data_IF_164012686693
#
_entry.id   IF_164012686693
#
_cell.length_a   1.000
_cell.length_b   1.000
_cell.length_c   1.000
_cell.angle_alpha   90.00
_cell.angle_beta   90.00
_cell.angle_gamma   90.00
#
_symmetry.space_group_name_H-M   'P 1'
#
loop_
_entity.id
_entity.type
_entity.pdbx_description
1 polymer ?
#
# COMPACT_ATOMS: atom_id res chain seq x y z
N UNK A 1 7.93 12.35 -4.57
CA UNK A 1 7.01 11.31 -5.09
C UNK A 1 6.30 11.10 -3.31
N UNK A 2 5.26 10.12 -3.70
CA UNK A 2 4.14 10.15 -2.77
C UNK A 2 4.31 9.22 -2.69
N UNK A 3 4.32 8.45 -1.03
CA UNK A 3 4.05 6.86 -0.68
C UNK A 3 2.79 6.92 0.38
N UNK A 4 2.19 5.82 -0.01
CA UNK A 4 1.30 5.60 1.49
C UNK A 4 1.89 4.11 1.97
N UNK A 5 1.95 4.30 3.44
CA UNK A 5 2.34 3.07 4.00
C UNK A 5 1.28 2.72 5.21
N UNK A 6 1.12 1.07 5.76
CA UNK A 6 0.22 1.07 6.51
C UNK A 6 1.95 -0.22 7.70
N UNK A 7 2.09 0.72 8.62
CA UNK A 7 2.65 -0.32 9.55
C UNK A 7 1.77 -1.12 10.44
N UNK A 8 0.50 -1.35 10.57
CA UNK A 8 -0.09 -1.95 11.15
C UNK A 8 -1.28 -3.18 10.79
N UNK A 9 -0.88 -3.50 9.26
CA UNK A 9 -1.46 -4.77 8.99
C UNK A 9 -1.29 -5.68 9.93
N UNK A 10 -2.34 -6.08 10.27
CA UNK A 10 -3.00 -7.72 11.27
C UNK A 10 -2.73 -9.11 10.21
N UNK A 11 -2.32 -10.04 10.88
CA UNK A 11 -2.93 -11.59 10.85
C UNK A 11 -4.60 -11.80 10.72
N UNK A 12 -4.67 -12.96 10.22
CA UNK A 12 -6.23 -13.67 11.11
C UNK A 12 -6.70 -13.49 12.55
N UNK A 13 -5.31 -13.83 12.77
CA UNK A 13 -5.19 -13.99 14.18
C UNK A 13 -5.03 -12.66 15.44
N UNK A 14 -5.29 -11.85 14.36
CA UNK A 14 -5.17 -10.12 14.77
C UNK A 14 -3.44 -9.75 15.32
N UNK A 15 -2.67 -10.65 15.00
CA UNK A 15 -1.35 -10.36 15.25
C UNK A 15 -1.18 -9.39 14.32
N UNK A 16 0.12 -8.37 14.85
CA UNK A 16 0.66 -7.44 14.06
C UNK A 16 1.59 -8.15 13.25
N UNK A 17 1.67 -7.77 11.60
CA UNK A 17 2.46 -8.79 10.83
C UNK A 17 3.96 -7.78 10.33
N UNK A 18 4.02 -6.46 10.65
CA UNK A 18 5.55 -5.67 10.95
C UNK A 18 5.67 -5.71 11.86
N UNK A 19 6.89 -5.55 12.78
CA UNK A 19 7.82 -5.50 14.25
C UNK A 19 7.47 -3.66 13.92
N UNK A 20 6.87 -2.84 13.49
CA UNK A 20 6.78 -1.72 13.29
C UNK A 20 8.40 -0.96 14.13
N UNK A 21 8.30 0.17 14.69
CA UNK A 21 9.24 0.85 15.53
C UNK A 21 10.40 1.32 14.89
N UNK A 22 11.63 0.95 15.32
CA UNK A 22 13.09 1.33 14.28
C UNK A 22 13.12 0.67 13.10
N UNK A 23 12.06 -0.47 13.09
CA UNK A 23 12.03 -1.28 11.58
C UNK A 23 11.46 -0.19 10.69
N UNK A 24 10.74 0.00 10.95
CA UNK A 24 10.00 1.28 9.56
C UNK A 24 11.46 1.72 9.27
N UNK A 25 12.32 2.13 9.69
CA UNK A 25 13.21 2.19 9.01
C UNK A 25 14.16 1.60 7.64
N UNK A 26 13.77 0.35 7.55
CA UNK A 26 13.64 -0.73 6.62
C UNK A 26 12.88 -0.21 5.35
N UNK A 27 11.78 -0.23 5.79
CA UNK A 27 10.73 0.58 4.32
C UNK A 27 11.30 2.00 3.89
N UNK A 28 12.21 2.99 5.21
CA UNK A 28 12.29 4.27 4.47
C UNK A 28 13.73 3.84 3.54
N UNK A 29 14.50 3.15 3.46
CA UNK A 29 15.54 2.43 2.97
C UNK A 29 15.10 2.37 1.76
N UNK A 30 13.98 1.44 1.97
CA UNK A 30 13.39 0.84 0.25
C UNK A 30 12.68 2.38 -0.70
N UNK A 31 12.20 3.27 0.56
CA UNK A 31 11.61 4.37 -0.45
C UNK A 31 12.62 5.18 -0.59
N UNK A 32 13.71 5.52 -0.27
CA UNK A 32 15.20 6.50 -0.52
C UNK A 32 15.36 6.17 -2.01
N UNK A 33 15.91 4.14 -2.09
CA UNK A 33 16.15 3.44 -3.11
C UNK A 33 15.26 3.49 -4.27
N UNK A 34 13.99 3.36 -4.01
CA UNK A 34 12.99 3.82 -5.07
C UNK A 34 13.04 5.36 -5.54
N UNK A 35 13.49 5.90 -4.63
CA UNK A 35 13.66 7.92 -5.49
C UNK A 35 15.17 7.98 -6.21
N UNK A 36 15.98 6.64 -5.81
CA UNK A 36 17.01 6.77 -6.68
C UNK A 36 17.05 5.81 -8.15
N UNK A 37 16.07 5.26 -8.08
CA UNK A 37 15.65 4.57 -8.98
C UNK A 37 16.23 2.81 -8.59
N UNK A 38 17.35 2.45 -7.66
CA UNK A 38 18.06 1.82 -6.88
C UNK A 38 16.85 0.53 -6.63
N UNK A 39 15.64 0.79 -6.11
CA UNK A 39 14.93 -0.35 -5.30
C UNK A 39 14.07 -0.69 -6.79
N UNK A 40 13.43 -2.66 -6.70
CA UNK A 40 12.58 -2.77 -7.69
C UNK A 40 11.26 -2.44 -7.00
N UNK A 41 10.24 -2.43 -8.39
CA UNK A 41 8.70 -2.36 -7.28
C UNK A 41 7.82 -3.24 -8.61
N UNK A 42 6.49 -3.65 -7.97
CA UNK A 42 5.82 -4.57 -8.71
C UNK A 42 4.44 -3.46 -9.32
N UNK A 43 4.22 -3.25 -10.32
CA UNK A 43 2.76 -2.45 -10.56
C UNK A 43 1.36 -3.41 -9.96
N UNK A 44 0.45 -2.75 -9.39
CA UNK A 44 -0.45 -2.70 -8.89
C UNK A 44 -1.99 -2.26 -8.95
N UNK A 45 -2.64 -2.53 -8.91
CA UNK A 45 -4.28 -1.69 -9.12
C UNK A 45 -4.10 -0.31 -7.93
N UNK A 46 -3.18 -0.48 -7.24
CA UNK A 46 -3.34 0.55 -5.53
C UNK A 46 -2.00 1.46 -6.19
N UNK A 47 -0.94 1.24 -6.99
CA UNK A 47 0.10 1.87 -7.14
C UNK A 47 1.55 0.87 -7.31
N UNK A 48 2.59 1.20 -6.93
CA UNK A 48 3.75 0.43 -6.80
C UNK A 48 4.06 -0.10 -5.49
N UNK A 49 4.41 -1.52 -5.52
CA UNK A 49 4.60 -2.30 -3.75
C UNK A 49 5.70 -3.01 -4.15
N UNK A 50 6.54 -3.17 -2.88
CA UNK A 50 8.03 -3.61 -3.35
C UNK A 50 7.89 -5.04 -3.83
N UNK A 51 8.64 -5.23 -4.67
CA UNK A 51 8.96 -6.68 -5.02
C UNK A 51 9.51 -7.73 -4.42
N UNK A 52 9.17 -9.20 -4.70
CA UNK A 52 9.62 -9.97 -3.58
C UNK A 52 11.34 -9.73 -3.67
N UNK A 53 11.48 -9.77 -2.20
CA UNK A 53 13.03 -9.57 -1.71
C UNK A 53 13.57 -8.35 -1.88
N UNK A 54 12.55 -6.92 -2.70
CA UNK A 54 13.21 -5.76 -2.66
C UNK A 54 13.19 -5.17 -1.08
N UNK A 55 12.61 -5.74 0.21
CA UNK A 55 12.63 -5.06 1.19
C UNK A 55 13.87 -6.00 2.09
N UNK A 56 14.68 -5.29 2.73
CA UNK A 56 15.83 -5.74 3.67
C UNK A 56 15.25 -6.51 5.07
N UNK A 57 15.13 -8.05 4.85
CA UNK A 57 14.38 -8.18 6.18
C UNK A 57 15.34 -8.79 6.98
N UNK A 58 16.90 -8.67 6.70
CA UNK A 58 17.44 -9.32 7.56
C UNK A 58 17.78 -9.58 9.07
N UNK A 59 17.78 -10.41 9.80
CA UNK A 59 17.63 -10.44 11.53
C UNK A 59 16.01 -9.95 12.03
N UNK A 60 15.44 -9.85 10.99
CA UNK A 60 14.25 -9.94 11.13
C UNK A 60 13.64 -11.01 11.48
N UNK A 61 12.97 -11.55 12.87
CA UNK A 61 11.95 -12.78 13.23
C UNK A 61 10.47 -12.55 12.61
N UNK A 62 10.55 -12.40 11.32
CA UNK A 62 9.35 -12.01 10.46
C UNK A 62 8.92 -13.82 9.67
N UNK A 63 7.64 -14.15 9.67
CA UNK A 63 7.40 -15.19 8.97
C UNK A 63 8.22 -15.28 7.58
N UNK A 64 8.28 -16.57 6.71
CA UNK A 64 8.83 -16.84 5.62
C UNK A 64 7.85 -15.90 4.81
N UNK A 65 6.92 -16.16 4.58
CA UNK A 65 5.79 -15.08 3.43
C UNK A 65 5.15 -14.23 3.98
N UNK A 66 5.86 -13.73 5.42
CA UNK A 66 4.97 -12.42 5.82
C UNK A 66 4.93 -10.85 5.30
N UNK A 67 6.14 -10.77 4.33
CA UNK A 67 6.20 -9.97 3.35
C UNK A 67 5.48 -9.74 2.10
N UNK A 68 5.15 -11.15 1.71
CA UNK A 68 4.01 -11.56 0.58
C UNK A 68 2.60 -11.30 0.75
N UNK A 69 2.68 -11.59 2.01
CA UNK A 69 1.00 -11.20 2.76
C UNK A 69 1.22 -9.66 2.92
N UNK A 70 2.25 -8.88 3.56
CA UNK A 70 2.06 -7.35 3.88
C UNK A 70 2.21 -7.15 2.36
N UNK A 71 2.55 -7.16 1.18
CA UNK A 71 2.34 -6.38 -0.07
C UNK A 71 1.72 -7.50 -0.79
N UNK A 72 0.72 -7.98 -0.11
CA UNK A 72 -0.54 -8.33 -1.07
C UNK A 72 -1.87 -7.45 -1.25
N UNK A 73 -2.69 -7.42 -2.36
CA UNK A 73 -3.21 -6.74 -3.12
C UNK A 73 -4.58 -7.15 -2.44
N UNK A 74 -5.49 -6.68 -1.59
CA UNK A 74 -6.91 -7.31 -1.15
C UNK A 74 -7.91 -6.75 -2.37
N UNK A 75 -8.17 -7.10 -3.42
CA UNK A 75 -8.85 -6.36 -4.08
C UNK A 75 -10.54 -6.29 -4.09
N UNK A 76 -10.94 -7.50 -3.39
CA UNK A 76 -12.45 -7.20 -2.95
C UNK A 76 -12.49 -6.07 -1.84
N UNK A 77 -11.54 -6.24 -0.90
CA UNK A 77 -11.60 -5.28 -0.40
C UNK A 77 -11.49 -3.94 -0.66
N UNK A 78 -10.35 -3.40 -1.53
CA UNK A 78 -10.04 -2.64 -1.90
C UNK A 78 -11.88 -2.21 -2.64
N UNK A 79 -12.58 -2.99 -3.70
CA UNK A 79 -13.56 -2.93 -4.32
C UNK A 79 -15.16 -2.07 -3.60
N UNK A 80 -14.94 -3.08 -1.78
CA UNK A 80 -15.49 -2.56 -0.62
C UNK A 80 -15.63 -1.50 -0.32
N UNK A 81 -14.32 -0.71 -0.49
CA UNK A 81 -13.96 0.78 -0.04
C UNK A 81 -14.07 1.92 -1.45
N UNK A 82 -14.37 1.28 -2.58
CA UNK A 82 -14.88 2.22 -3.47
C UNK A 82 -16.24 2.98 -2.86
N UNK A 83 -16.96 2.39 -2.78
CA UNK A 83 -18.53 2.91 -2.21
C UNK A 83 -18.04 4.04 -1.07
N UNK A 84 -17.50 3.34 -0.31
CA UNK A 84 -17.24 4.72 1.22
C UNK A 84 -16.27 5.93 0.56
N UNK A 85 -15.60 5.63 0.05
CA UNK A 85 -14.08 6.65 -0.87
C UNK A 85 -15.73 7.73 -1.62
N UNK A 86 -16.73 7.02 -2.53
CA UNK A 86 -17.71 8.01 -3.27
C UNK A 86 -17.94 8.74 -2.27
N UNK A 87 -19.01 7.94 -1.02
CA UNK A 87 -19.31 8.86 -0.35
C UNK A 87 -18.81 10.32 0.11
N UNK A 88 -17.42 10.18 0.74
CA UNK A 88 -16.94 10.67 1.55
C UNK A 88 -16.07 12.09 0.73
N UNK A 89 -16.03 11.52 -1.06
CA UNK A 89 -15.69 12.59 -1.78
C UNK A 89 -17.07 13.14 -1.90
N UNK A 90 -17.99 12.89 -2.11
CA UNK A 90 -19.33 13.40 -1.85
C UNK A 90 -19.77 14.58 -1.02
N UNK A 91 -18.87 14.34 -0.02
CA UNK A 91 -19.06 15.50 1.30
C UNK A 91 -18.49 16.59 0.81
N UNK A 92 -17.39 16.94 0.05
CA UNK A 92 -16.58 18.07 -0.78
C UNK A 92 -17.91 18.78 -1.66
N UNK A 93 -18.85 18.10 -2.05
CA UNK A 93 -19.43 18.78 -3.25
C UNK A 93 -18.62 19.23 -4.72
N UNK A 94 -19.17 20.50 -5.25
CA UNK A 94 -18.61 21.33 -5.90
C UNK A 94 -16.94 21.88 -5.67
N UNK A 95 -16.81 21.32 -4.14
CA UNK A 95 -14.99 22.09 -4.27
C UNK A 95 -14.16 21.17 -3.84
N UNK A 96 -14.82 19.80 -4.66
CA UNK A 96 -13.71 18.43 -4.76
C UNK A 96 -13.24 18.86 -6.31
N UNK A 97 -11.70 18.83 -6.49
CA UNK A 97 -11.13 18.36 -7.30
C UNK A 97 -11.27 17.06 -8.70
N UNK A 98 -11.51 17.70 -9.69
CA UNK A 98 -11.97 16.73 -10.79
C UNK A 98 -10.79 15.77 -10.86
N UNK A 99 -9.46 16.08 -10.63
CA UNK A 99 -8.37 14.97 -10.51
C UNK A 99 -8.37 14.00 -9.51
N UNK A 100 -9.08 14.22 -8.41
CA UNK A 100 -9.50 13.23 -7.16
C UNK A 100 -10.94 12.00 -7.99
N UNK A 101 -11.41 12.81 -9.11
CA UNK A 101 -12.80 11.58 -9.00
C UNK A 101 -11.98 11.17 -10.08
N UNK A 102 -11.60 11.72 -10.81
CA UNK A 102 -10.66 10.79 -12.00
C UNK A 102 -9.79 10.05 -11.62
N UNK A 103 -8.95 10.24 -10.58
CA UNK A 103 -8.02 8.99 -9.68
C UNK A 103 -8.86 7.67 -8.80
N UNK A 104 -10.06 8.05 -8.57
CA UNK A 104 -10.55 6.94 -8.02
C UNK A 104 -11.53 6.59 -9.45
N UNK A 105 -11.94 6.73 -10.29
CA UNK A 105 -12.39 6.32 -11.30
C UNK A 105 -11.44 5.36 -12.36
N UNK A 106 -10.04 5.60 -12.11
CA UNK A 106 -8.62 5.17 -12.67
C UNK A 106 -8.68 3.87 -12.04
N UNK A 107 -9.05 4.32 -10.41
CA UNK A 107 -8.42 3.28 -9.47
C UNK A 107 -9.74 1.62 -9.60
N UNK A 108 -11.16 2.35 -10.17
CA UNK A 108 -12.07 1.57 -10.00
C UNK A 108 -11.95 0.39 -11.24
N UNK A 109 -11.17 0.84 -12.40
CA UNK A 109 -10.96 0.25 -13.81
C UNK A 109 -9.76 -0.65 -13.45
N UNK A 110 -8.50 -0.50 -12.46
CA UNK A 110 -7.39 -1.16 -12.66
C UNK A 110 -7.72 -1.86 -12.06
N UNK A 111 -8.92 -2.20 -10.86
CA UNK A 111 -9.21 -2.95 -9.77
C UNK A 111 -10.58 -4.07 -10.36
N UNK A 112 -10.91 -3.88 -11.66
CA UNK A 112 -11.51 -5.51 -12.34
C UNK A 112 -12.86 -4.75 -12.19
#
# INVERSE_FOLDING_TARGET
>A
KIFYVNWFRKSPEGKFMWPGYAENSRVLKWIFERCDGKAKAVDTPIGKLPAENSLDVSGLKVAPDAVKELTKVDVEGWKAELPLIKEHFASFGAKLPKALKDELTALEQRLG
#
